data_IF_325040513969
#
_entry.id   IF_325040513969
#
_cell.length_a   1.000
_cell.length_b   1.000
_cell.length_c   1.000
_cell.angle_alpha   90.00
_cell.angle_beta   90.00
_cell.angle_gamma   90.00
#
_symmetry.space_group_name_H-M   'P 1'
#
loop_
_entity.id
_entity.type
_entity.pdbx_description
1 polymer ?
#
# COMPACT_ATOMS: atom_id res chain seq x y z
N UNK A 1 -9.94 10.13 -13.18
CA UNK A 1 -8.79 10.49 -13.22
C UNK A 1 -8.28 8.84 -12.74
N UNK A 2 -6.94 8.39 -13.65
CA UNK A 2 -6.56 7.39 -13.09
C UNK A 2 -5.55 7.53 -11.77
N UNK A 3 -5.61 6.78 -10.61
CA UNK A 3 -4.78 6.92 -9.49
C UNK A 3 -3.73 6.30 -9.32
N UNK A 4 -2.75 6.49 -8.59
CA UNK A 4 -0.91 5.91 -8.94
C UNK A 4 -1.09 4.74 -7.70
N UNK A 5 -0.80 3.39 -8.14
CA UNK A 5 -1.11 2.48 -6.79
C UNK A 5 0.44 1.63 -6.83
N UNK A 6 1.17 1.31 -5.88
CA UNK A 6 2.69 0.78 -6.04
C UNK A 6 2.15 -0.40 -5.21
N UNK A 7 2.26 -1.47 -5.73
CA UNK A 7 2.43 -3.00 -4.80
C UNK A 7 3.65 -3.37 -4.92
N UNK A 8 3.83 -3.63 -3.88
CA UNK A 8 5.41 -4.40 -3.13
C UNK A 8 5.15 -5.87 -2.87
N UNK A 9 5.72 -6.80 -3.14
CA UNK A 9 5.59 -8.38 -3.11
C UNK A 9 6.23 -8.75 -3.72
N UNK A 10 6.61 -9.80 -3.40
CA UNK A 10 8.05 -10.73 -3.82
C UNK A 10 7.50 -11.65 -4.95
N UNK A 11 5.82 -11.79 -4.75
CA UNK A 11 5.39 -12.96 -5.46
C UNK A 11 4.99 -12.64 -7.23
N UNK A 12 5.70 -12.99 -7.52
CA UNK A 12 5.56 -12.57 -9.27
C UNK A 12 3.64 -13.00 -9.40
N UNK A 13 3.22 -14.22 -8.91
CA UNK A 13 1.75 -14.04 -9.00
C UNK A 13 0.46 -13.00 -8.69
N UNK A 14 1.57 -12.86 -7.69
CA UNK A 14 0.25 -11.49 -6.47
C UNK A 14 0.35 -10.42 -7.58
N UNK A 15 1.98 -9.67 -7.81
CA UNK A 15 2.27 -9.21 -8.09
C UNK A 15 1.54 -8.85 -9.93
N UNK A 16 1.21 -9.77 -10.85
CA UNK A 16 0.38 -10.03 -11.86
C UNK A 16 -1.01 -9.88 -11.48
N UNK A 17 -1.24 -10.32 -10.49
CA UNK A 17 -3.05 -10.30 -9.89
C UNK A 17 -3.32 -8.90 -9.56
N UNK A 18 -2.50 -8.43 -8.92
CA UNK A 18 -2.84 -6.94 -8.67
C UNK A 18 -2.38 -6.00 -9.60
N UNK A 19 -2.11 -6.25 -10.70
CA UNK A 19 -1.77 -5.62 -11.72
C UNK A 19 -3.12 -5.51 -13.30
N UNK A 20 -3.49 -7.29 -13.22
CA UNK A 20 -4.59 -7.26 -14.12
C UNK A 20 -5.91 -6.93 -13.45
N UNK A 21 -6.20 -6.74 -11.94
CA UNK A 21 -7.13 -6.86 -10.82
C UNK A 21 -7.54 -5.38 -10.93
N UNK A 22 -6.39 -4.37 -10.68
CA UNK A 22 -6.31 -3.10 -10.25
C UNK A 22 -6.13 -2.11 -11.54
N UNK A 23 -5.56 -2.85 -12.62
CA UNK A 23 -4.85 -2.11 -13.81
C UNK A 23 -5.93 -1.47 -14.37
N UNK A 24 -7.63 -1.76 -14.63
CA UNK A 24 -8.24 -1.71 -15.18
C UNK A 24 -8.98 -0.46 -15.21
N UNK A 25 -8.36 0.57 -14.27
CA UNK A 25 -9.47 1.31 -13.33
C UNK A 25 -8.00 2.14 -12.76
N UNK A 26 -7.02 2.14 -12.88
CA UNK A 26 -5.75 2.41 -11.76
C UNK A 26 -4.26 2.59 -12.78
N UNK A 27 -3.51 3.15 -12.71
CA UNK A 27 -1.89 3.22 -13.23
C UNK A 27 -1.32 2.04 -11.73
N UNK A 28 -1.09 0.93 -11.97
CA UNK A 28 -0.55 0.15 -11.09
C UNK A 28 1.18 0.00 -11.62
N UNK A 29 1.79 0.43 -10.84
CA UNK A 29 3.21 -0.03 -10.58
C UNK A 29 3.79 -0.82 -9.22
N UNK A 30 4.42 -2.10 -9.87
CA UNK A 30 5.20 -2.98 -9.44
C UNK A 30 6.15 -3.25 -9.15
N UNK A 31 7.04 -3.25 -7.59
CA UNK A 31 7.95 -3.70 -7.07
C UNK A 31 8.34 -4.89 -6.71
N UNK A 32 9.54 -6.09 -6.70
CA UNK A 32 9.77 -7.48 -6.24
C UNK A 32 10.17 -7.23 -4.67
N UNK A 33 10.95 -5.99 -4.23
CA UNK A 33 11.81 -5.86 -3.50
C UNK A 33 11.53 -4.70 -2.83
N UNK A 34 11.87 -4.12 -1.12
CA UNK A 34 12.07 -3.05 -0.45
C UNK A 34 13.25 -1.59 -1.23
N UNK A 35 14.07 -3.04 -1.91
CA UNK A 35 15.33 -1.54 -2.45
C UNK A 35 14.42 -1.03 -4.15
N UNK A 36 14.09 -2.09 -5.00
CA UNK A 36 13.26 -1.53 -5.86
C UNK A 36 12.02 -0.37 -5.77
N UNK A 37 11.35 -0.88 -4.56
CA UNK A 37 10.37 0.35 -3.95
C UNK A 37 10.83 1.81 -3.68
N UNK A 38 11.55 1.44 -2.75
CA UNK A 38 12.67 3.16 -2.59
C UNK A 38 13.09 3.31 -3.53
N UNK A 39 14.02 3.14 -4.71
CA UNK A 39 14.52 3.80 -5.87
C UNK A 39 13.28 4.13 -6.66
N UNK A 40 12.08 3.52 -6.80
CA UNK A 40 11.09 4.53 -7.89
C UNK A 40 10.42 5.49 -7.28
N UNK A 41 10.40 5.39 -5.63
CA UNK A 41 9.46 6.47 -4.87
C UNK A 41 11.01 7.41 -4.77
N UNK A 42 12.12 7.17 -5.02
CA UNK A 42 13.40 8.56 -4.77
C UNK A 42 13.44 9.64 -5.91
N UNK A 43 12.57 8.90 -7.20
CA UNK A 43 12.46 9.29 -8.75
C UNK A 43 11.60 10.47 -8.36
N UNK A 44 11.20 10.58 -7.03
CA UNK A 44 9.67 11.82 -6.80
C UNK A 44 8.48 11.33 -6.97
N UNK A 45 8.49 9.98 -7.23
CA UNK A 45 7.04 9.42 -7.62
C UNK A 45 6.09 9.29 -6.23
N UNK A 46 5.07 9.99 -5.92
CA UNK A 46 4.24 9.69 -5.11
C UNK A 46 2.93 9.12 -5.59
N UNK A 47 2.93 8.02 -5.20
CA UNK A 47 1.77 7.28 -5.16
C UNK A 47 0.41 7.44 -4.67
N UNK A 48 -0.60 7.27 -5.15
CA UNK A 48 -1.86 7.67 -4.08
C UNK A 48 -2.46 6.40 -2.99
N UNK A 49 -1.72 5.14 -3.25
CA UNK A 49 -1.79 4.32 -2.34
C UNK A 49 -1.19 3.28 -2.48
N UNK A 50 -0.20 2.88 -1.56
CA UNK A 50 0.94 2.04 -1.24
C UNK A 50 0.01 0.15 -0.91
N UNK A 51 0.41 -1.04 -1.45
CA UNK A 51 -0.07 -2.08 -1.50
C UNK A 51 1.17 -2.57 -1.26
N UNK A 52 1.45 -3.56 0.15
CA UNK A 52 3.02 -3.80 0.26
C UNK A 52 2.64 -5.12 1.10
N UNK A 53 3.50 -6.21 1.27
CA UNK A 53 3.33 -7.87 1.56
C UNK A 53 4.55 -7.62 2.78
N UNK A 54 4.08 -7.33 4.01
CA UNK A 54 5.73 -7.05 4.86
C UNK A 54 6.60 -7.90 4.97
N UNK A 55 6.59 -8.75 4.14
CA UNK A 55 7.98 -9.86 4.16
C UNK A 55 8.48 -9.53 2.86
N UNK A 56 9.40 -9.41 2.68
CA UNK A 56 10.38 -8.45 1.05
C UNK A 56 11.51 -9.43 1.34
N UNK A 57 12.39 -9.99 0.45
CA UNK A 57 13.58 -10.81 0.50
C UNK A 57 14.38 -10.22 0.53
N UNK A 58 14.95 -8.75 0.83
CA UNK A 58 16.01 -8.14 0.88
C UNK A 58 16.11 -6.92 2.17
N UNK A 59 14.77 -7.11 3.02
CA UNK A 59 14.77 -6.50 4.20
C UNK A 59 14.44 -7.38 5.68
N UNK A 60 14.69 -7.15 6.62
CA UNK A 60 14.04 -7.41 7.68
C UNK A 60 12.06 -7.35 7.40
N UNK A 61 11.03 -8.56 8.20
CA UNK A 61 9.67 -8.64 7.96
C UNK A 61 9.70 -7.28 8.93
N UNK A 62 8.24 -6.59 8.32
CA UNK A 62 8.21 -4.97 8.52
C UNK A 62 8.72 -3.59 8.28
N UNK A 63 10.28 -3.91 8.06
CA UNK A 63 11.28 -2.68 8.01
C UNK A 63 10.31 -1.66 7.38
N UNK A 64 10.24 -1.81 6.22
CA UNK A 64 9.64 -1.06 4.56
C UNK A 64 8.54 -0.11 5.24
N UNK A 65 7.46 -1.28 6.07
CA UNK A 65 6.62 -0.36 6.68
C UNK A 65 6.63 0.75 7.40
N UNK A 66 7.51 0.12 8.32
CA UNK A 66 7.98 0.67 9.33
C UNK A 66 8.62 2.43 8.90
N UNK A 67 9.85 2.28 8.37
CA UNK A 67 10.43 3.14 7.17
C UNK A 67 9.28 4.00 6.39
N UNK A 68 8.34 3.82 5.99
CA UNK A 68 7.46 4.89 5.40
C UNK A 68 6.82 5.34 6.46
N UNK A 69 6.39 4.58 7.24
CA UNK A 69 5.41 5.36 7.95
C UNK A 69 6.02 6.68 9.25
N UNK A 70 7.61 6.20 9.22
CA UNK A 70 7.98 7.22 10.02
C UNK A 70 8.67 8.42 9.02
N UNK A 71 8.80 8.42 7.65
CA UNK A 71 8.69 9.02 6.46
C UNK A 71 8.06 10.48 6.98
N UNK A 72 8.82 11.78 6.75
CA UNK A 72 8.33 12.89 6.49
C UNK A 72 7.60 12.56 4.94
N UNK A 73 8.13 12.29 4.18
CA UNK A 73 7.39 12.79 3.05
C UNK A 73 6.97 11.33 2.50
N UNK A 74 6.48 10.31 3.16
CA UNK A 74 5.93 8.95 2.41
C UNK A 74 5.12 8.89 3.95
N UNK A 75 5.01 9.25 4.74
CA UNK A 75 4.33 8.62 5.69
C UNK A 75 2.75 8.79 5.91
N UNK A 76 2.73 9.80 4.76
CA UNK A 76 0.82 10.54 4.97
C UNK A 76 0.44 9.78 3.60
N UNK A 77 0.91 8.70 3.02
CA UNK A 77 0.58 8.12 1.81
C UNK A 77 -0.35 6.90 2.35
N UNK A 78 -1.67 6.32 1.86
CA UNK A 78 -2.70 5.42 2.20
C UNK A 78 -2.02 4.05 2.12
N UNK A 79 -1.29 3.39 3.23
CA UNK A 79 -1.48 1.87 3.14
C UNK A 79 -1.88 1.29 3.33
N UNK A 80 -2.38 0.06 2.29
CA UNK A 80 -2.99 -1.38 2.19
C UNK A 80 -1.83 -2.15 2.66
N UNK A 81 -1.87 -3.34 3.59
CA UNK A 81 -0.91 -4.74 3.94
C UNK A 81 -1.86 -5.65 3.40
N UNK A 82 -0.98 -6.35 2.46
CA UNK A 82 -0.98 -7.81 2.05
C UNK A 82 -0.59 -8.71 2.84
N UNK A 83 -0.91 -9.19 3.42
CA UNK A 83 0.39 -10.40 4.73
C UNK A 83 0.36 -11.18 4.31
N UNK A 84 1.60 -12.10 4.18
CA UNK A 84 1.76 -13.71 4.28
C UNK A 84 2.02 -13.87 5.69
N UNK A 85 2.36 -13.36 6.67
CA UNK A 85 2.87 -13.50 7.75
C UNK A 85 1.39 -13.91 8.33
N UNK A 86 2.09 -14.48 10.07
CA UNK A 86 0.76 -15.04 10.46
C UNK A 86 -0.52 -13.45 10.80
N UNK A 87 -1.27 -13.93 11.18
CA UNK A 87 -2.91 -13.10 11.05
C UNK A 87 -2.69 -12.29 12.67
N UNK A 88 -2.11 -13.10 13.88
CA UNK A 88 -1.85 -12.37 14.76
C UNK A 88 -0.70 -11.20 14.92
N UNK A 89 0.39 -12.09 14.28
CA UNK A 89 0.93 -10.71 14.12
C UNK A 89 1.11 -9.63 12.98
N UNK A 90 0.12 -10.11 12.40
CA UNK A 90 -0.08 -8.88 11.46
C UNK A 90 -1.16 -8.09 11.76
N UNK A 91 -1.91 -8.25 12.80
CA UNK A 91 -2.86 -7.48 13.40
C UNK A 91 -2.54 -6.35 14.19
N UNK A 92 -1.56 -6.68 15.18
CA UNK A 92 -0.39 -6.50 15.99
C UNK A 92 0.20 -5.20 15.45
N UNK A 93 1.07 -5.50 14.29
CA UNK A 93 2.05 -4.54 13.63
C UNK A 93 0.98 -3.42 13.03
N UNK A 94 0.00 -4.14 12.43
CA UNK A 94 -0.97 -3.10 11.77
C UNK A 94 -1.43 -2.05 12.54
N UNK A 95 -1.87 -2.20 13.69
CA UNK A 95 -2.58 -1.54 15.25
C UNK A 95 -1.37 -0.68 15.44
N UNK A 96 -0.09 -1.29 15.40
CA UNK A 96 0.94 -0.18 16.19
C UNK A 96 1.09 0.94 15.13
N UNK A 97 1.15 0.25 13.80
CA UNK A 97 1.79 1.74 12.73
C UNK A 97 0.47 2.31 12.19
N UNK A 98 -0.36 2.18 13.06
CA UNK A 98 -2.16 2.40 12.18
C UNK A 98 -2.63 2.74 11.58
N UNK A 99 -2.37 1.17 10.47
CA UNK A 99 -2.80 0.78 9.62
C UNK A 99 -4.33 0.08 9.72
N UNK A 100 -5.35 0.18 9.23
CA UNK A 100 -6.48 0.63 9.36
C UNK A 100 -6.76 -0.58 7.78
N UNK A 101 -6.30 -0.82 7.19
CA UNK A 101 -6.31 -1.97 6.09
C UNK A 101 -5.61 -3.14 6.06
N UNK A 102 -5.78 -4.24 6.30
CA UNK A 102 -5.11 -5.15 6.81
C UNK A 102 -6.01 -6.56 5.86
N UNK A 103 -5.12 -7.17 4.70
CA UNK A 103 -5.09 -8.14 4.37
C UNK A 103 -4.74 -9.67 4.55
N UNK A 104 -5.21 -11.08 4.96
CA UNK A 104 -4.44 -11.80 5.07
C UNK A 104 -4.28 -12.40 3.69
N UNK A 105 -3.15 -13.09 2.90
CA UNK A 105 -3.37 -13.74 1.69
C UNK A 105 -3.54 -15.14 2.13
N UNK A 106 -4.66 -16.09 1.40
CA UNK A 106 -4.86 -15.37 0.08
C UNK A 106 -6.03 -14.01 0.52
N UNK A 107 -6.63 -13.32 -0.47
CA UNK A 107 -7.39 -12.26 -0.06
C UNK A 107 -8.27 -12.16 -1.22
N UNK A 108 -9.30 -11.38 -0.89
CA UNK A 108 -10.45 -11.88 -2.19
C UNK A 108 -10.08 -9.75 -2.98
N UNK A 109 -10.20 -10.61 -4.44
CA UNK A 109 -9.51 -8.97 -4.85
C UNK A 109 -10.74 -7.70 -4.71
N UNK A 110 -11.88 -8.62 -4.51
CA UNK A 110 -13.56 -7.45 -4.69
C UNK A 110 -13.31 -6.58 -3.31
N UNK A 111 -12.67 -7.24 -2.00
CA UNK A 111 -12.49 -6.79 -1.04
C UNK A 111 -11.68 -5.56 -1.26
N UNK A 112 -10.28 -5.99 -1.72
CA UNK A 112 -9.21 -4.92 -1.82
C UNK A 112 -9.80 -3.74 -2.67
N UNK A 113 -10.43 -4.21 -3.63
CA UNK A 113 -10.80 -3.15 -4.71
C UNK A 113 -11.43 -2.02 -4.07
N UNK A 114 -12.75 -2.43 -3.23
CA UNK A 114 -13.27 -1.71 -2.00
C UNK A 114 -12.74 -0.86 -1.39
N UNK A 115 -11.48 -1.40 -0.67
CA UNK A 115 -10.73 -0.87 0.47
C UNK A 115 -9.86 0.66 -0.16
N UNK A 116 -9.60 0.06 -1.15
CA UNK A 116 -8.79 0.89 -2.04
C UNK A 116 -10.00 2.44 -2.75
N UNK A 117 -11.14 2.29 -3.22
CA UNK A 117 -11.79 3.12 -3.22
C UNK A 117 -12.26 3.99 -2.11
N UNK A 118 -12.24 3.25 -1.18
CA UNK A 118 -12.56 4.11 0.30
C UNK A 118 -11.48 5.02 0.71
N UNK A 119 -10.28 4.30 0.84
CA UNK A 119 -9.03 5.08 1.18
C UNK A 119 -9.09 6.31 -0.24
N UNK A 120 -9.00 6.33 -1.03
CA UNK A 120 -9.09 7.49 -2.14
C UNK A 120 -10.18 8.69 -1.82
N UNK A 121 -11.32 7.77 -1.84
CA UNK A 121 -13.06 8.74 -1.20
C UNK A 121 -12.42 9.43 0.19
N UNK A 122 -12.00 8.85 1.04
CA UNK A 122 -11.58 9.54 2.46
C UNK A 122 -10.43 10.63 2.17
N UNK A 123 -9.22 10.37 1.69
CA UNK A 123 -8.39 11.45 1.02
C UNK A 123 -8.69 12.64 0.50
N UNK A 124 -10.10 12.22 -0.59
CA UNK A 124 -10.63 13.42 -1.32
C UNK A 124 -11.32 14.02 -0.55
N UNK A 125 -12.15 13.42 0.50
CA UNK A 125 -12.99 14.02 1.26
C UNK A 125 -12.18 15.39 2.60
N UNK A 126 -11.14 14.43 3.17
CA UNK A 126 -10.13 15.43 3.51
C UNK A 126 -9.60 16.28 3.44
N UNK A 127 -9.04 16.41 1.85
CA UNK A 127 -8.41 17.47 1.31
C UNK A 127 -10.02 18.60 1.42
N UNK A 128 -10.94 18.12 1.02
CA UNK A 128 -11.94 18.95 0.58
C UNK A 128 -12.16 19.63 1.99
N UNK A 129 -12.04 18.68 3.14
CA UNK A 129 -12.59 19.18 4.41
C UNK A 129 -11.17 20.51 4.79
N UNK A 130 -10.26 20.15 4.58
CA UNK A 130 -9.02 21.41 4.80
C UNK A 130 -9.59 22.93 4.48
N UNK A 131 -9.67 22.53 2.81
CA UNK A 131 -9.87 23.58 1.92
C UNK A 131 -11.00 24.32 2.58
N UNK A 132 -12.27 23.69 3.05
CA UNK A 132 -13.33 24.40 4.00
C UNK A 132 -13.00 25.54 4.45
N UNK A 133 -12.43 24.70 5.53
CA UNK A 133 -11.55 25.32 7.09
C UNK A 133 -11.25 26.27 6.30
N UNK A 134 -10.47 26.50 5.84
CA UNK A 134 -9.18 27.70 5.20
C UNK A 134 -10.18 29.09 4.87
#
# INVERSE_FOLDING_TARGET
MKKKILAIDESKAIRFLLQTVLGQKHQVITASDGCSALYWLSKRNLPDVIIIDPQLPDMQDWELLEHLKSSGLYGHIPIIVLSSLDAKETQQKCKELGITKCFQQPFNPVELERAIEELLLHESNNVGTVLKAV
#
